data_IF_228263492960
#
_entry.id   IF_228263492960
#
_cell.length_a   1.000
_cell.length_b   1.000
_cell.length_c   1.000
_cell.angle_alpha   90.00
_cell.angle_beta   90.00
_cell.angle_gamma   90.00
#
_symmetry.space_group_name_H-M   'P 1'
#
loop_
_entity.id
_entity.type
_entity.pdbx_description
1 polymer ?
#
# COMPACT_ATOMS: atom_id res chain seq x y z
N UNK A 1 11.34 -28.58 -8.16
CA UNK A 1 11.65 -27.73 -9.08
C UNK A 1 12.82 -27.42 -10.00
N UNK A 2 12.58 -27.62 -10.97
CA UNK A 2 14.22 -27.45 -11.57
C UNK A 2 15.05 -26.63 -11.56
N UNK A 3 16.35 -25.98 -11.37
CA UNK A 3 17.35 -25.39 -11.01
C UNK A 3 16.74 -23.95 -11.60
N UNK A 4 16.37 -24.14 -12.72
CA UNK A 4 16.25 -22.44 -13.94
C UNK A 4 15.21 -22.20 -13.36
N UNK A 5 14.11 -23.03 -13.03
CA UNK A 5 12.39 -22.59 -12.71
C UNK A 5 12.83 -21.57 -11.53
N UNK A 6 13.63 -22.53 -10.63
CA UNK A 6 14.24 -21.80 -9.05
C UNK A 6 14.55 -20.42 -9.34
N UNK A 7 15.67 -20.38 -9.85
CA UNK A 7 16.25 -18.93 -10.44
C UNK A 7 15.07 -17.67 -10.96
N UNK A 8 14.25 -18.40 -12.09
CA UNK A 8 12.97 -17.66 -12.41
C UNK A 8 12.07 -17.09 -11.31
N UNK A 9 11.53 -17.91 -10.43
CA UNK A 9 10.89 -17.61 -9.11
C UNK A 9 11.55 -16.72 -8.11
N UNK A 10 13.29 -16.46 -8.06
CA UNK A 10 13.93 -15.64 -7.21
C UNK A 10 14.02 -14.20 -8.41
N UNK A 11 13.72 -14.51 -9.20
CA UNK A 11 14.16 -13.42 -9.91
C UNK A 11 12.80 -12.78 -10.21
N UNK A 12 11.29 -13.54 -10.18
CA UNK A 12 10.14 -13.18 -9.97
C UNK A 12 9.76 -12.26 -8.56
N UNK A 13 9.86 -12.79 -7.59
CA UNK A 13 9.74 -12.32 -6.01
C UNK A 13 10.76 -11.11 -6.15
N UNK A 14 11.96 -11.44 -6.56
CA UNK A 14 12.85 -9.55 -6.31
C UNK A 14 12.08 -8.77 -7.02
N UNK A 15 11.49 -8.86 -8.07
CA UNK A 15 10.95 -7.65 -8.87
C UNK A 15 9.81 -7.12 -8.49
N UNK A 16 9.02 -8.31 -7.93
CA UNK A 16 7.46 -8.01 -7.30
C UNK A 16 7.94 -7.23 -5.70
N UNK A 17 8.76 -7.38 -5.00
CA UNK A 17 9.80 -6.84 -3.99
C UNK A 17 10.06 -5.39 -4.26
N UNK A 18 10.74 -5.33 -5.34
CA UNK A 18 11.19 -4.29 -5.95
C UNK A 18 9.81 -2.85 -6.13
N UNK A 19 8.59 -3.75 -6.90
CA UNK A 19 7.64 -2.67 -7.13
C UNK A 19 7.02 -2.78 -6.31
N UNK A 20 7.08 -3.33 -4.99
CA UNK A 20 6.16 -3.14 -3.92
C UNK A 20 6.85 -2.36 -3.13
N UNK A 21 8.29 -2.20 -2.36
CA UNK A 21 8.85 -1.22 -1.88
C UNK A 21 8.80 0.53 -2.44
N UNK A 22 9.38 0.45 -4.15
CA UNK A 22 9.09 1.52 -4.64
C UNK A 22 8.12 1.89 -4.56
N UNK A 23 6.70 1.32 -4.92
CA UNK A 23 5.38 2.34 -4.74
C UNK A 23 5.17 2.61 -3.77
N UNK A 24 5.68 2.10 -2.39
CA UNK A 24 5.58 2.40 -1.18
C UNK A 24 5.98 3.46 -0.54
N UNK A 25 7.23 3.89 -1.04
CA UNK A 25 8.24 4.88 -0.79
C UNK A 25 7.76 6.33 -2.31
N UNK A 26 7.31 5.78 -2.99
CA UNK A 26 6.57 6.83 -3.91
C UNK A 26 5.48 7.18 -3.06
N UNK A 27 4.46 6.71 -3.16
CA UNK A 27 3.00 6.93 -2.51
C UNK A 27 3.79 7.89 -0.68
N UNK A 28 4.68 7.76 -0.21
CA UNK A 28 4.71 8.80 0.51
C UNK A 28 5.50 9.70 0.64
N UNK A 29 5.85 10.05 -0.66
CA UNK A 29 7.03 11.09 -1.04
C UNK A 29 5.54 12.43 -1.74
N UNK A 30 4.59 11.37 -2.53
CA UNK A 30 4.32 12.19 -3.27
C UNK A 30 2.47 12.60 -2.57
N UNK A 31 2.18 12.49 -1.27
CA UNK A 31 1.09 12.50 -0.93
C UNK A 31 0.74 13.44 -0.32
N UNK A 32 1.47 14.78 -0.47
CA UNK A 32 1.23 16.03 -0.06
C UNK A 32 0.18 16.41 -0.91
N UNK A 33 0.08 16.22 -2.21
CA UNK A 33 -0.45 16.25 -3.23
C UNK A 33 -1.88 15.80 -3.31
N UNK A 34 -2.79 16.86 -3.13
CA UNK A 34 -4.73 16.26 -3.51
C UNK A 34 -5.21 16.72 -4.73
N UNK A 35 -6.36 15.88 -5.28
CA UNK A 35 -6.92 16.34 -6.87
C UNK A 35 -8.60 15.73 -6.50
N UNK A 36 -9.14 15.93 -6.95
CA UNK A 36 -10.40 16.17 -7.20
C UNK A 36 -10.75 14.71 -8.28
N UNK A 37 -11.49 13.86 -8.05
CA UNK A 37 -11.41 12.54 -8.95
C UNK A 37 -12.96 12.26 -8.84
N UNK A 38 -13.72 13.46 -9.91
CA UNK A 38 -15.38 13.08 -10.27
C UNK A 38 -15.38 12.09 -11.04
N UNK A 39 -15.51 10.54 -11.02
CA UNK A 39 -16.24 10.03 -12.23
C UNK A 39 -17.55 9.89 -11.69
N UNK A 40 -18.29 10.36 -10.11
CA UNK A 40 -19.48 10.36 -10.01
C UNK A 40 -19.86 11.81 -9.24
N UNK A 41 -20.40 12.70 -9.00
CA UNK A 41 -20.99 13.74 -8.40
C UNK A 41 -21.86 13.30 -7.50
N UNK A 42 -20.73 12.64 -6.64
CA UNK A 42 -21.54 12.01 -5.33
C UNK A 42 -21.31 12.63 -4.00
N UNK A 43 -22.21 12.87 -3.47
CA UNK A 43 -22.01 13.41 -2.22
C UNK A 43 -22.72 12.69 -1.41
N UNK A 44 -22.21 12.26 0.22
CA UNK A 44 -21.84 11.54 1.53
C UNK A 44 -21.70 12.82 2.81
N UNK A 45 -22.95 12.91 3.09
CA UNK A 45 -22.82 13.96 4.02
C UNK A 45 -22.72 15.13 4.01
N UNK A 46 -22.64 15.76 3.09
CA UNK A 46 -22.60 17.29 2.55
C UNK A 46 -21.03 17.27 2.37
N UNK A 47 -19.72 15.69 2.34
CA UNK A 47 -18.75 16.46 1.74
C UNK A 47 -18.59 15.60 -0.14
N UNK A 48 -17.66 16.32 -0.55
CA UNK A 48 -17.39 15.82 -1.95
C UNK A 48 -16.83 14.17 -1.43
N UNK A 49 -17.56 12.95 -2.21
CA UNK A 49 -16.86 11.75 -2.28
C UNK A 49 -15.25 12.34 -3.50
N UNK A 50 -14.26 11.64 -3.07
CA UNK A 50 -13.20 11.49 -3.92
C UNK A 50 -12.20 12.80 -3.93
N UNK A 51 -11.89 13.34 -2.83
CA UNK A 51 -10.90 14.26 -3.07
C UNK A 51 -9.73 13.76 -1.88
N UNK A 52 -8.76 13.03 -2.94
CA UNK A 52 -8.42 11.99 -2.72
C UNK A 52 -6.52 12.81 -2.86
N UNK A 53 -5.28 12.13 -1.41
CA UNK A 53 -4.08 12.53 -2.08
C UNK A 53 -3.85 11.11 -2.96
N UNK A 54 -1.96 12.03 -3.95
CA UNK A 54 -1.60 11.44 -5.64
C UNK A 54 -0.88 10.39 -4.86
N UNK A 55 -0.67 10.61 -3.43
CA UNK A 55 0.10 8.86 -2.45
C UNK A 55 -1.28 8.06 -3.30
N UNK A 56 -2.28 7.88 -3.55
CA UNK A 56 -3.33 6.66 -3.35
C UNK A 56 -3.01 6.00 -4.77
N UNK A 57 -2.35 6.74 -5.73
CA UNK A 57 -2.27 6.18 -6.97
C UNK A 57 -1.77 4.55 -7.16
N UNK A 58 0.23 4.63 -6.42
CA UNK A 58 0.51 3.69 -6.56
C UNK A 58 0.13 2.97 -5.25
N UNK A 59 -0.51 2.90 -4.51
CA UNK A 59 -1.09 2.06 -3.00
C UNK A 59 -1.79 1.09 -3.32
N UNK A 60 -2.52 1.17 -4.33
CA UNK A 60 -3.24 -0.22 -4.65
C UNK A 60 -2.13 -1.45 -5.28
N UNK A 61 -1.54 -0.81 -6.18
CA UNK A 61 -0.51 -1.70 -6.62
C UNK A 61 0.65 -2.77 -4.72
N UNK A 62 0.89 -2.08 -3.83
CA UNK A 62 1.48 -2.48 -2.91
C UNK A 62 0.39 -3.58 -2.36
N UNK A 63 -0.85 -3.65 -1.89
CA UNK A 63 -1.60 -4.73 -2.10
C UNK A 63 -1.85 -5.66 -2.47
N UNK A 64 -2.11 -5.83 -4.24
CA UNK A 64 -1.80 -6.57 -5.42
C UNK A 64 -0.56 -6.93 -5.09
N UNK A 65 0.31 -6.39 -4.86
CA UNK A 65 1.65 -7.53 -4.80
C UNK A 65 1.85 -8.21 -3.96
N UNK A 66 1.42 -8.13 -2.74
CA UNK A 66 1.22 -8.37 -1.20
C UNK A 66 0.37 -9.67 -1.04
N UNK A 67 -0.89 -9.99 -1.82
CA UNK A 67 -1.54 -10.51 -2.15
C UNK A 67 -0.80 -11.87 -3.27
N UNK A 68 -0.51 -11.07 -4.16
CA UNK A 68 0.70 -12.23 -5.32
C UNK A 68 1.78 -13.00 -4.52
N UNK A 69 2.59 -12.14 -3.61
CA UNK A 69 3.25 -12.90 -2.77
C UNK A 69 2.70 -13.78 -1.95
N UNK A 70 2.02 -13.38 -1.05
CA UNK A 70 0.83 -13.98 -0.33
C UNK A 70 0.49 -15.59 -0.83
N UNK A 71 0.12 -15.63 -2.07
CA UNK A 71 -0.31 -16.70 -2.72
C UNK A 71 0.68 -17.35 -3.23
N UNK A 72 2.07 -16.93 -4.26
CA UNK A 72 2.64 -17.71 -5.00
C UNK A 72 3.83 -18.16 -3.67
N UNK A 73 4.31 -17.43 -2.72
CA UNK A 73 5.76 -17.67 -1.99
C UNK A 73 5.00 -17.73 -0.62
N UNK A 74 3.91 -17.86 -0.17
CA UNK A 74 3.30 -18.03 1.04
C UNK A 74 3.37 -16.61 2.20
N UNK A 75 3.08 -16.60 3.56
CA UNK A 75 2.73 -15.68 3.92
C UNK A 75 4.28 -15.17 4.96
N UNK A 76 5.14 -16.45 4.90
CA UNK A 76 6.65 -15.44 5.64
C UNK A 76 7.26 -14.27 4.44
N UNK A 77 6.84 -15.12 3.23
CA UNK A 77 8.00 -14.58 2.23
C UNK A 77 7.00 -13.01 2.17
N UNK A 78 5.70 -12.53 1.74
CA UNK A 78 5.07 -11.36 2.33
C UNK A 78 5.07 -10.90 3.32
N UNK A 79 5.17 -11.31 4.36
CA UNK A 79 5.51 -10.21 5.47
C UNK A 79 7.37 -9.72 5.23
N UNK A 80 8.18 -10.34 5.01
CA UNK A 80 9.51 -10.04 4.49
C UNK A 80 9.28 -9.05 3.51
N UNK A 81 8.88 -9.22 2.64
CA UNK A 81 8.87 -7.99 1.76
C UNK A 81 7.88 -6.73 2.32
N UNK A 82 7.06 -6.92 3.26
CA UNK A 82 6.33 -5.57 3.93
C UNK A 82 7.42 -4.95 5.17
N UNK A 83 8.06 -5.64 5.51
CA UNK A 83 9.17 -5.32 6.24
C UNK A 83 10.86 -4.62 5.92
N UNK A 84 10.97 -4.66 4.78
CA UNK A 84 11.73 -4.54 3.85
C UNK A 84 11.15 -3.32 3.67
N UNK A 85 9.96 -3.14 2.81
CA UNK A 85 9.25 -1.85 2.37
C UNK A 85 9.27 -0.18 3.64
N UNK A 86 9.16 -1.28 4.60
CA UNK A 86 8.86 -0.20 5.72
C UNK A 86 10.55 0.43 6.14
N UNK A 87 11.34 -0.57 5.97
CA UNK A 87 12.92 -0.25 6.66
C UNK A 87 13.18 0.61 5.40
N UNK A 88 12.68 1.29 4.00
CA UNK A 88 13.24 1.69 2.74
C UNK A 88 12.35 3.21 2.86
N UNK A 89 10.92 3.25 3.58
CA UNK A 89 10.47 4.18 4.13
C UNK A 89 11.01 5.38 5.08
N UNK A 90 11.44 4.20 5.77
CA UNK A 90 12.32 5.10 7.05
C UNK A 90 13.53 5.53 6.28
N UNK A 91 14.02 4.56 5.82
CA UNK A 91 15.43 5.24 5.17
C UNK A 91 15.01 6.65 4.36
N UNK A 92 13.96 6.26 3.34
CA UNK A 92 13.89 7.58 2.76
C UNK A 92 13.53 9.14 3.54
N UNK A 93 12.66 8.83 4.37
CA UNK A 93 12.55 9.63 5.75
C UNK A 93 13.33 10.72 6.17
N UNK A 94 14.48 9.36 6.54
CA UNK A 94 15.53 10.07 7.11
C UNK A 94 16.41 11.38 6.57
N UNK A 95 16.82 10.33 5.21
CA UNK A 95 17.32 11.41 3.91
C UNK A 95 16.71 12.62 3.87
N UNK A 96 15.50 12.55 3.80
CA UNK A 96 14.61 14.14 3.55
C UNK A 96 15.06 14.53 4.49
N UNK A 97 15.07 14.60 6.22
CA UNK A 97 14.76 15.17 6.92
C UNK A 97 16.53 15.75 7.19
N UNK A 98 17.63 15.04 6.51
CA UNK A 98 18.85 15.33 6.44
C UNK A 98 18.89 15.94 5.07
N UNK A 99 18.37 16.33 4.05
CA UNK A 99 18.60 17.06 2.52
C UNK A 99 17.88 18.21 3.29
N UNK A 100 17.14 18.63 4.59
CA UNK A 100 16.16 19.73 4.55
C UNK A 100 16.71 20.19 5.69
N UNK A 101 17.98 20.25 5.96
CA UNK A 101 18.67 20.80 6.72
C UNK A 101 19.85 21.57 6.20
N UNK A 102 20.07 20.80 4.97
CA UNK A 102 21.22 21.48 4.39
C UNK A 102 21.10 22.83 3.48
N UNK A 103 21.59 23.62 3.63
CA UNK A 103 21.42 24.77 3.02
C UNK A 103 21.36 24.56 1.24
N UNK A 104 20.69 25.33 0.93
CA UNK A 104 20.87 25.80 -0.82
C UNK A 104 21.49 26.26 -1.32
N UNK A 105 22.41 26.42 -2.54
CA UNK A 105 23.17 27.42 -2.53
C UNK A 105 22.30 28.87 -3.20
N UNK A 106 22.66 29.79 -3.02
CA UNK A 106 21.71 30.70 -4.04
C UNK A 106 21.76 31.04 -4.91
N UNK A 107 21.66 30.03 -6.23
CA UNK A 107 21.53 29.97 -7.87
C UNK A 107 21.21 28.47 -7.54
N UNK A 108 20.21 27.71 -6.56
CA UNK A 108 20.06 26.64 -6.35
C UNK A 108 18.54 26.43 -7.38
N UNK A 109 18.37 25.54 -8.03
CA UNK A 109 16.78 25.86 -8.83
C UNK A 109 15.66 25.76 -7.85
N UNK A 110 15.92 25.05 -6.52
CA UNK A 110 14.79 24.91 -5.70
C UNK A 110 15.43 25.47 -4.29
N UNK A 111 15.01 26.68 -3.78
CA UNK A 111 15.57 27.07 -2.87
C UNK A 111 14.68 26.19 -1.48
N UNK A 112 15.60 26.49 -0.72
CA UNK A 112 15.20 25.75 1.18
C UNK A 112 13.72 25.75 1.37
N UNK A 113 13.13 27.14 0.89
CA UNK A 113 11.81 27.14 1.45
C UNK A 113 10.74 26.22 0.42
N UNK A 114 10.70 26.27 -1.02
CA UNK A 114 10.22 25.10 -1.69
C UNK A 114 10.22 24.08 -1.05
N UNK A 115 11.93 23.91 -1.17
CA UNK A 115 11.80 21.63 -0.47
C UNK A 115 11.20 21.75 0.64
N UNK A 116 11.80 22.35 1.39
CA UNK A 116 10.43 22.70 2.95
C UNK A 116 8.82 22.38 2.51
N UNK A 117 8.64 22.96 1.61
CA UNK A 117 6.90 22.99 1.38
C UNK A 117 6.90 21.70 1.17
N UNK A 118 7.30 21.71 0.02
CA UNK A 118 7.41 20.13 -0.45
C UNK A 118 7.56 18.83 0.15
N UNK A 119 8.66 19.26 1.02
CA UNK A 119 9.18 17.77 1.85
C UNK A 119 9.28 18.04 2.97
N UNK A 120 8.88 18.68 3.56
CA UNK A 120 8.46 18.81 5.47
C UNK A 120 7.44 17.88 5.52
N UNK A 121 7.47 17.02 5.43
CA UNK A 121 6.42 16.13 5.96
C UNK A 121 6.60 16.65 7.43
N UNK A 122 5.22 16.73 8.54
CA UNK A 122 5.33 16.29 9.59
C UNK A 122 5.62 15.03 10.12
N UNK A 123 6.89 14.98 11.14
CA UNK A 123 7.12 13.98 11.23
C UNK A 123 6.24 13.00 11.82
N UNK A 124 5.25 13.08 12.71
CA UNK A 124 3.90 12.81 12.99
C UNK A 124 3.31 12.25 12.10
N UNK A 125 2.64 13.39 11.49
CA UNK A 125 2.14 12.64 10.26
C UNK A 125 2.28 11.50 9.23
N UNK A 126 3.90 11.24 8.87
CA UNK A 126 4.65 10.32 8.42
C UNK A 126 4.61 8.98 9.44
N UNK A 127 4.82 9.17 10.67
CA UNK A 127 5.05 8.01 11.26
C UNK A 127 4.12 7.70 12.11
N UNK A 128 2.51 8.34 11.32
CA UNK A 128 1.01 7.83 11.99
C UNK A 128 1.03 7.32 10.75
N UNK A 129 0.87 7.41 9.57
CA UNK A 129 1.14 7.51 8.36
C UNK A 129 1.53 5.63 8.18
N UNK A 130 2.81 5.87 8.36
CA UNK A 130 3.41 4.33 8.29
C UNK A 130 3.04 3.29 9.47
N UNK A 131 2.95 3.93 10.35
CA UNK A 131 2.47 2.72 11.61
C UNK A 131 1.12 2.17 11.08
N UNK A 132 0.00 3.07 11.07
CA UNK A 132 -1.25 3.11 9.93
C UNK A 132 -0.91 1.66 8.95
N UNK A 133 -0.24 1.93 8.28
CA UNK A 133 0.43 1.03 7.01
C UNK A 133 0.67 -0.31 7.37
N UNK A 134 1.49 0.00 8.26
CA UNK A 134 2.31 -1.18 8.41
C UNK A 134 0.81 -2.07 9.41
N UNK A 135 0.30 -1.97 10.51
CA UNK A 135 -0.52 -2.64 11.20
C UNK A 135 -2.04 -3.14 10.19
N UNK A 136 -2.16 -2.35 8.75
CA UNK A 136 -3.15 -2.94 7.96
C UNK A 136 -2.76 -3.52 7.35
N UNK A 137 -1.28 -3.83 6.59
CA UNK A 137 -0.46 -4.78 5.67
C UNK A 137 -0.33 -6.53 6.79
N UNK A 138 -0.45 -5.89 7.84
CA UNK A 138 -0.17 -7.71 8.54
C UNK A 138 -1.32 -8.14 8.98
N UNK A 139 -2.60 -7.69 9.10
CA UNK A 139 -3.84 -7.59 9.31
C UNK A 139 -4.44 -7.87 7.93
N UNK A 140 -3.91 -7.69 6.88
CA UNK A 140 -4.54 -8.00 5.55
C UNK A 140 -3.69 -9.70 5.49
N UNK A 141 -2.33 -9.51 5.39
CA UNK A 141 -1.32 -10.82 5.20
C UNK A 141 -2.32 -12.13 6.17
N UNK A 142 -2.93 -11.55 7.77
CA UNK A 142 -3.32 -12.95 8.28
C UNK A 142 -4.75 -12.68 7.95
N UNK A 143 -5.61 -12.01 7.84
CA UNK A 143 -6.70 -12.44 6.98
C UNK A 143 -6.97 -13.09 5.73
N UNK A 144 -6.36 -12.76 4.84
CA UNK A 144 -5.78 -13.37 3.80
C UNK A 144 -5.65 -14.79 3.69
N UNK A 145 -4.18 -15.18 4.84
CA UNK A 145 -4.34 -16.68 5.01
C UNK A 145 -5.23 -17.37 5.95
N UNK A 146 -5.94 -16.50 6.67
CA UNK A 146 -6.85 -17.58 7.52
C UNK A 146 -7.72 -17.86 6.34
N UNK A 147 -8.62 -17.04 5.63
CA UNK A 147 -9.62 -17.41 4.57
C UNK A 147 -8.48 -18.73 3.27
N UNK A 148 -7.52 -18.19 3.22
CA UNK A 148 -6.44 -19.46 2.11
C UNK A 148 -6.67 -20.84 2.81
N UNK A 149 -6.77 -21.05 3.99
CA UNK A 149 -6.70 -21.98 4.98
C UNK A 149 -8.04 -22.54 4.86
N UNK A 150 -8.99 -22.01 5.22
CA UNK A 150 -10.66 -22.10 5.71
C UNK A 150 -11.05 -23.12 4.38
N UNK A 151 -10.61 -22.10 3.02
CA UNK A 151 -11.37 -22.50 2.13
C UNK A 151 -10.42 -23.56 1.07
N UNK A 152 -9.52 -23.86 1.75
CA UNK A 152 -8.12 -24.76 1.32
C UNK A 152 -7.79 -24.48 -0.10
N UNK A 153 -7.68 -23.35 -0.21
CA UNK A 153 -6.98 -22.47 -1.37
C UNK A 153 -7.79 -22.13 -2.68
N UNK A 154 -9.36 -22.27 -2.37
CA UNK A 154 -10.42 -22.38 -3.24
C UNK A 154 -10.46 -20.86 -2.98
N UNK A 155 -11.84 -19.96 -3.95
CA UNK A 155 -12.17 -18.98 -3.67
C UNK A 155 -11.22 -17.92 -3.73
N UNK A 156 -9.92 -17.15 -4.39
CA UNK A 156 -9.29 -16.47 -4.57
C UNK A 156 -10.00 -15.13 -4.26
N UNK A 157 -11.28 -14.79 -5.20
CA UNK A 157 -12.17 -13.66 -4.70
C UNK A 157 -12.36 -12.91 -3.28
N UNK A 158 -12.03 -14.43 -2.81
CA UNK A 158 -12.88 -13.70 -0.86
C UNK A 158 -12.05 -13.55 -0.42
N UNK A 159 -10.80 -14.51 -0.14
CA UNK A 159 -9.75 -13.94 0.56
C UNK A 159 -8.94 -12.90 0.40
N UNK A 160 -8.93 -12.43 -1.23
CA UNK A 160 -8.52 -10.94 -1.69
C UNK A 160 -9.41 -10.11 -0.63
N UNK A 161 -10.50 -10.25 -1.47
CA UNK A 161 -11.20 -8.77 -1.43
C UNK A 161 -11.85 -8.65 0.52
N UNK A 162 -11.90 -9.86 0.74
CA UNK A 162 -12.62 -9.65 2.56
C UNK A 162 -10.69 -9.42 3.46
N UNK A 163 -10.11 -9.49 3.22
CA UNK A 163 -8.60 -9.49 3.30
C UNK A 163 -8.42 -7.31 3.17
N UNK A 164 -8.42 -7.42 1.95
CA UNK A 164 -8.35 -5.82 1.80
C UNK A 164 -9.35 -5.20 2.40
N UNK A 165 -10.72 -4.79 2.15
CA UNK A 165 -11.67 -4.33 2.80
C UNK A 165 -11.13 -4.05 4.21
N UNK A 166 -10.92 -4.95 5.00
CA UNK A 166 -10.78 -5.36 6.42
C UNK A 166 -9.28 -4.10 6.64
N UNK A 167 -8.47 -4.57 5.96
CA UNK A 167 -7.05 -4.02 6.21
C UNK A 167 -7.47 -2.66 5.81
N UNK A 168 -7.80 -1.89 4.36
CA UNK A 168 -8.05 -1.07 4.10
C UNK A 168 -9.18 0.09 5.43
N UNK A 169 -9.92 -0.42 5.31
CA UNK A 169 -11.36 0.45 6.72
C UNK A 169 -9.99 0.18 7.86
N UNK A 170 -9.39 -0.23 8.28
CA UNK A 170 -8.26 -0.16 9.98
C UNK A 170 -7.20 1.15 9.46
N UNK A 171 -6.94 0.87 8.14
CA UNK A 171 -5.45 1.86 7.46
C UNK A 171 -6.09 2.94 7.74
N UNK A 172 -7.19 3.43 6.93
CA UNK A 172 -8.01 4.53 6.93
C UNK A 172 -8.19 4.64 8.36
N UNK A 173 -9.08 3.94 9.13
CA UNK A 173 -9.46 4.49 10.43
C UNK A 173 -8.76 4.87 11.02
N UNK A 174 -6.98 4.77 11.28
CA UNK A 174 -5.98 4.59 11.97
C UNK A 174 -5.01 5.82 11.55
N UNK A 175 -5.23 6.13 10.14
CA UNK A 175 -4.65 7.34 9.25
C UNK A 175 -5.02 8.65 10.06
N UNK A 176 -6.18 8.67 9.39
CA UNK A 176 -7.21 9.86 9.58
C UNK A 176 -7.57 10.00 10.83
N UNK A 177 -7.54 8.75 11.98
CA UNK A 177 -7.88 9.00 13.40
C UNK A 177 -6.54 9.62 14.36
N UNK A 178 -5.53 9.30 14.07
CA UNK A 178 -3.94 9.93 14.31
C UNK A 178 -3.85 11.13 13.98
N UNK A 179 -4.27 11.54 12.53
CA UNK A 179 -4.03 12.61 11.91
C UNK A 179 -5.12 13.89 12.70
N UNK A 180 -5.98 13.19 13.32
CA UNK A 180 -7.10 13.88 14.03
C UNK A 180 -6.53 14.05 15.63
N UNK A 181 -6.06 13.19 16.05
CA UNK A 181 -5.54 12.99 17.54
C UNK A 181 -4.45 14.49 17.28
N UNK A 182 -3.69 14.31 16.61
CA UNK A 182 -2.76 15.34 16.67
C UNK A 182 -2.85 16.24 16.37
N UNK A 183 -3.99 16.71 15.77
CA UNK A 183 -4.46 18.10 15.31
C UNK A 183 -4.10 18.33 13.99
N UNK A 184 -3.41 17.47 13.07
CA UNK A 184 -3.23 17.50 11.86
C UNK A 184 -4.81 17.83 10.93
N UNK A 185 -5.37 17.26 11.58
CA UNK A 185 -6.61 17.62 10.59
C UNK A 185 -8.14 17.78 11.74
N UNK A 186 -8.87 18.30 11.15
CA UNK A 186 -10.21 18.59 12.57
C UNK A 186 -10.99 17.40 12.33
N UNK A 187 -11.51 17.43 13.98
CA UNK A 187 -12.54 16.31 13.58
C UNK A 187 -13.73 16.27 13.22
N UNK A 188 -14.46 16.90 12.62
CA UNK A 188 -15.54 17.39 11.48
C UNK A 188 -15.35 16.84 10.30
N UNK A 189 -13.73 16.70 10.08
CA UNK A 189 -13.29 15.73 8.97
C UNK A 189 -13.27 14.52 8.99
N UNK A 190 -13.43 14.17 10.05
CA UNK A 190 -12.71 12.73 10.23
C UNK A 190 -13.63 11.53 9.73
N UNK A 191 -15.16 11.66 9.80
CA UNK A 191 -16.18 10.62 9.03
C UNK A 191 -16.30 11.33 7.59
N UNK A 192 -15.79 11.77 6.63
CA UNK A 192 -16.42 12.15 5.53
C UNK A 192 -14.68 11.90 4.89
N UNK A 193 -13.41 12.23 5.39
CA UNK A 193 -12.31 11.49 5.06
C UNK A 193 -12.26 9.64 5.28
N UNK A 194 -12.71 9.38 5.96
CA UNK A 194 -12.99 7.82 6.26
C UNK A 194 -13.99 7.45 5.72
N UNK A 195 -15.33 7.74 4.91
CA UNK A 195 -15.73 7.01 4.17
C UNK A 195 -14.99 7.44 3.16
N UNK A 196 -14.89 8.41 2.15
CA UNK A 196 -14.09 8.76 0.87
C UNK A 196 -12.96 7.72 0.95
N UNK A 197 -12.21 7.51 1.67
CA UNK A 197 -11.01 6.74 2.01
C UNK A 197 -11.53 5.40 1.82
N UNK A 198 -12.07 5.16 2.35
CA UNK A 198 -12.65 3.32 2.36
C UNK A 198 -13.13 3.26 1.18
N UNK A 199 -14.14 4.14 0.34
CA UNK A 199 -15.44 2.99 -0.66
C UNK A 199 -14.19 3.44 -1.90
N UNK A 200 -13.27 4.40 -2.02
CA UNK A 200 -12.35 4.76 -2.96
C UNK A 200 -11.66 3.35 -3.00
N UNK A 201 -10.61 2.72 -2.04
CA UNK A 201 -9.98 1.93 -1.59
C UNK A 201 -10.89 0.61 -2.21
N UNK A 202 -12.46 0.30 -1.55
CA UNK A 202 -12.95 -0.88 -1.58
C UNK A 202 -13.03 -0.66 -3.55
N UNK A 203 -13.61 -0.09 -3.87
CA UNK A 203 -13.55 0.27 -5.51
C UNK A 203 -12.13 0.15 -6.15
N UNK A 204 -11.17 0.14 -5.66
CA UNK A 204 -10.13 -0.24 -6.59
C UNK A 204 -9.58 -1.24 -6.16
N UNK A 205 -9.99 -2.28 -5.09
CA UNK A 205 -9.64 -3.59 -4.39
C UNK A 205 -10.91 -4.26 -5.16
N UNK A 206 -12.15 -4.10 -6.05
CA UNK A 206 -12.85 -4.90 -6.54
C UNK A 206 -12.39 -4.84 -8.24
N UNK A 207 -11.47 -3.63 -8.78
CA UNK A 207 -10.96 -3.75 -9.52
C UNK A 207 -9.74 -4.42 -9.53
N UNK A 208 -8.92 -4.43 -9.00
CA UNK A 208 -7.72 -5.27 -8.87
C UNK A 208 -7.86 -6.76 -8.40
N UNK A 209 -8.82 -7.44 -8.33
CA UNK A 209 -9.20 -8.71 -8.10
C UNK A 209 -9.31 -9.26 -10.05
N UNK A 210 -9.24 -8.65 -10.75
CA UNK A 210 -9.10 -9.79 -12.15
C UNK A 210 -8.02 -9.69 -12.17
N UNK A 211 -6.86 -8.39 -12.10
CA UNK A 211 -5.64 -8.78 -12.05
C UNK A 211 -5.00 -9.45 -11.58
N UNK A 212 -5.29 -9.46 -10.31
CA UNK A 212 -4.62 -10.93 -9.48
C UNK A 212 -5.35 -11.94 -9.78
N UNK A 213 -6.35 -12.31 -10.72
CA UNK A 213 -6.87 -13.26 -11.17
C UNK A 213 -5.83 -13.58 -12.16
N UNK A 214 -5.85 -12.92 -13.24
CA UNK A 214 -4.79 -13.34 -14.21
C UNK A 214 -3.28 -13.84 -13.91
N UNK A 215 -2.80 -12.35 -12.95
CA UNK A 215 -1.76 -13.12 -12.45
C UNK A 215 -1.34 -14.12 -11.93
N UNK A 216 -2.34 -14.27 -11.24
CA UNK A 216 -1.84 -15.44 -10.10
C UNK A 216 -2.11 -16.88 -11.30
N UNK A 217 -2.96 -16.93 -12.33
CA UNK A 217 -3.37 -17.89 -13.00
C UNK A 217 -2.11 -18.38 -13.87
N UNK A 218 -1.32 -16.82 -14.49
CA UNK A 218 -0.19 -17.16 -15.49
C UNK A 218 0.78 -17.41 -14.53
N UNK A 219 0.99 -17.14 -13.59
CA UNK A 219 2.53 -17.37 -12.50
C UNK A 219 2.19 -18.96 -11.85
N UNK A 220 1.13 -19.47 -11.62
CA UNK A 220 0.77 -20.72 -11.36
C UNK A 220 0.82 -21.78 -12.91
N UNK A 221 0.20 -21.45 -14.11
CA UNK A 221 0.46 -21.85 -15.02
C UNK A 221 2.10 -22.10 -15.20
N UNK A 222 3.10 -21.18 -15.60
CA UNK A 222 4.17 -21.37 -15.97
C UNK A 222 5.27 -21.72 -15.13
N UNK A 223 4.95 -21.93 -13.70
CA UNK A 223 5.90 -22.89 -12.55
C UNK A 223 5.07 -24.04 -12.40
N UNK A 224 4.62 -24.34 -13.26
CA UNK A 224 3.57 -25.48 -12.99
C UNK A 224 3.00 -26.11 -11.37
N UNK A 225 2.19 -24.66 -11.08
CA UNK A 225 1.90 -25.02 -9.27
C UNK A 225 0.62 -25.71 -9.28
N UNK A 226 0.45 -26.60 -8.41
CA UNK A 226 -1.32 -27.01 -8.05
C UNK A 226 -1.78 -25.82 -7.13
N UNK A 227 -2.77 -26.22 -7.08
CA UNK A 227 -4.09 -25.15 -6.05
C UNK A 227 -3.83 -25.51 -4.56
N UNK A 228 -3.46 -24.22 -4.11
CA UNK A 228 -2.87 -23.92 -2.64
C UNK A 228 -1.37 -24.84 -2.98
N UNK A 229 -0.37 -24.62 -3.51
CA UNK A 229 1.12 -24.97 -3.73
C UNK A 229 1.78 -23.91 -3.69
N UNK A 230 2.89 -23.31 -3.25
CA UNK A 230 3.34 -22.28 -2.88
C UNK A 230 5.10 -22.66 -2.87
N UNK A 231 5.81 -21.55 -3.70
CA UNK A 231 7.21 -21.85 -3.82
C UNK A 231 7.92 -21.16 -2.82
N UNK A 232 8.95 -22.03 -2.55
CA UNK A 232 10.01 -22.13 -1.20
C UNK A 232 10.65 -21.17 -1.55
N UNK A 233 11.43 -20.32 -1.29
CA UNK A 233 12.72 -19.78 -1.55
C UNK A 233 13.68 -19.80 -0.77
#
# INVERSE_FOLDING_TARGET
>A
MDRSRHAAAQKLYLYMAALFITSLVVSNLIFQKFFYWYPFNWEILGNSLFELSVGILPYPITFLVTDLISEIFGRKAANRVVIAGIFASFFSMGILLIAGVVPALPNSPIDDATFTKVFALSPIAVLASMMAYLFAQFIDIRIYHFWKNLTKGKHLWLRNNFSTFASQFIDTFTVVGLLCVFGVLPWNAFLGLLISGVVFKILVALIDTPLLYLSVNWIRFYFKLDINEEIKL
#
